data_IF_447406076247
#
_entry.id   IF_447406076247
#
_cell.length_a   1.000
_cell.length_b   1.000
_cell.length_c   1.000
_cell.angle_alpha   90.00
_cell.angle_beta   90.00
_cell.angle_gamma   90.00
#
_symmetry.space_group_name_H-M   'P 1'
#
loop_
_entity.id
_entity.type
_entity.pdbx_description
1 polymer ?
#
# COMPACT_ATOMS: atom_id res chain seq x y z
N UNK A 1 13.11 9.69 4.23
CA UNK A 1 12.85 11.28 4.18
C UNK A 1 11.34 11.48 3.91
N UNK A 2 11.10 11.62 2.35
CA UNK A 2 10.44 11.37 0.89
C UNK A 2 9.12 10.51 1.37
N UNK A 3 9.77 8.98 1.98
CA UNK A 3 8.60 7.89 1.92
C UNK A 3 7.66 8.41 3.22
N UNK A 4 8.23 8.86 4.32
CA UNK A 4 7.89 9.00 5.61
C UNK A 4 6.72 10.38 5.48
N UNK A 5 7.39 11.34 4.75
CA UNK A 5 6.69 12.49 4.02
C UNK A 5 5.49 11.73 3.49
N UNK A 6 5.35 11.18 2.62
CA UNK A 6 3.86 10.68 1.60
C UNK A 6 3.14 9.96 2.93
N UNK A 7 3.76 8.91 3.86
CA UNK A 7 2.61 8.22 4.29
C UNK A 7 2.15 9.47 5.60
N UNK A 8 2.88 10.30 6.44
CA UNK A 8 2.22 11.23 7.25
C UNK A 8 1.10 11.98 6.55
N UNK A 9 1.36 12.54 4.87
CA UNK A 9 -0.22 13.11 4.12
C UNK A 9 -1.11 11.74 3.75
N UNK A 10 -0.77 10.62 4.33
CA UNK A 10 -1.82 9.71 4.37
C UNK A 10 -1.54 8.81 2.64
N UNK A 11 -0.41 9.12 1.96
CA UNK A 11 -0.14 8.34 0.75
C UNK A 11 0.41 6.65 0.85
N UNK A 12 0.47 6.16 -0.29
CA UNK A 12 1.22 5.00 -0.46
C UNK A 12 2.35 5.13 -1.10
N UNK A 13 2.19 5.85 -2.33
CA UNK A 13 2.96 6.44 -3.33
C UNK A 13 3.01 7.86 -3.44
N UNK A 14 4.36 7.99 -4.39
CA UNK A 14 4.99 9.20 -4.95
C UNK A 14 4.63 9.58 -6.29
N UNK A 15 3.86 10.17 -7.06
CA UNK A 15 3.77 10.67 -8.28
C UNK A 15 4.35 12.01 -8.99
N UNK A 16 4.60 12.08 -10.37
CA UNK A 16 4.75 13.64 -10.62
C UNK A 16 6.47 14.19 -10.00
N UNK A 17 6.86 13.28 -9.79
CA UNK A 17 8.51 13.46 -9.22
C UNK A 17 9.28 14.28 -10.17
N UNK A 18 9.90 15.59 -9.43
CA UNK A 18 10.53 16.37 -10.31
C UNK A 18 11.53 17.10 -9.10
N UNK A 19 13.18 16.84 -9.65
CA UNK A 19 13.98 17.27 -9.20
C UNK A 19 14.87 19.07 -9.71
N UNK A 20 14.19 19.92 -8.96
CA UNK A 20 14.29 21.39 -8.80
C UNK A 20 15.93 21.87 -8.84
N UNK A 21 15.97 21.46 -8.40
CA UNK A 21 17.88 21.46 -8.15
C UNK A 21 18.74 20.50 -6.93
N UNK A 22 20.00 20.70 -7.32
CA UNK A 22 20.94 19.82 -6.53
C UNK A 22 22.63 20.55 -6.67
N UNK A 23 22.61 21.32 -5.60
CA UNK A 23 23.66 22.09 -5.17
C UNK A 23 24.84 21.37 -4.55
N UNK A 24 26.32 21.11 -4.99
CA UNK A 24 26.94 20.42 -4.43
C UNK A 24 28.00 21.43 -3.85
N UNK A 25 28.10 21.46 -2.75
CA UNK A 25 29.23 22.62 -1.89
C UNK A 25 30.21 22.07 -1.71
N UNK A 26 31.48 22.14 -1.84
CA UNK A 26 32.67 21.34 -1.26
C UNK A 26 33.11 22.91 -0.49
N UNK A 27 34.15 22.33 0.71
CA UNK A 27 35.25 22.91 1.67
C UNK A 27 35.93 22.20 1.65
N UNK A 28 37.12 22.09 0.94
CA UNK A 28 38.26 21.89 0.79
C UNK A 28 39.37 21.77 1.62
N UNK A 29 39.30 22.89 2.57
CA UNK A 29 39.80 23.70 3.75
C UNK A 29 39.38 22.32 5.23
N UNK A 30 38.34 21.58 5.16
CA UNK A 30 38.06 20.53 5.54
C UNK A 30 37.15 19.36 5.29
N UNK A 31 38.00 19.11 4.09
CA UNK A 31 37.54 17.93 3.41
C UNK A 31 36.55 17.74 3.82
N UNK A 32 35.15 18.01 3.29
CA UNK A 32 33.48 18.07 3.82
C UNK A 32 33.18 18.55 2.14
N UNK A 33 31.86 18.03 2.22
CA UNK A 33 31.42 18.41 0.93
C UNK A 33 29.49 18.31 1.60
N UNK A 34 28.47 19.23 1.18
CA UNK A 34 27.63 18.96 1.58
C UNK A 34 26.54 19.07 0.27
N UNK A 35 25.60 18.34 0.26
CA UNK A 35 24.95 18.35 -0.64
C UNK A 35 23.28 18.92 -0.59
N UNK A 36 22.79 19.73 -1.69
CA UNK A 36 21.23 20.18 -1.14
C UNK A 36 20.38 19.41 -2.46
N UNK A 37 19.48 18.75 -2.31
CA UNK A 37 18.85 18.51 -2.73
C UNK A 37 17.18 18.89 -3.04
N UNK A 38 16.62 19.37 -3.67
CA UNK A 38 15.61 19.88 -3.60
C UNK A 38 14.52 18.86 -4.67
N UNK A 39 13.79 18.19 -4.39
CA UNK A 39 12.86 17.44 -5.05
C UNK A 39 11.04 17.80 -4.46
N UNK A 40 10.30 17.56 -5.23
CA UNK A 40 9.02 17.49 -5.27
C UNK A 40 8.15 16.27 -6.12
N UNK A 41 6.85 15.93 -6.13
CA UNK A 41 5.92 15.34 -6.65
C UNK A 41 4.48 15.33 -5.60
N UNK A 42 4.11 14.32 -6.07
CA UNK A 42 2.41 14.30 -5.02
C UNK A 42 1.99 13.22 -4.81
N UNK A 43 2.08 12.91 -3.10
CA UNK A 43 1.72 12.09 -2.36
C UNK A 43 0.02 11.96 -2.64
N UNK A 44 -0.06 9.93 -3.17
CA UNK A 44 -1.47 9.50 -3.54
C UNK A 44 -1.51 8.11 -2.74
N UNK A 45 -2.81 7.75 -2.56
CA UNK A 45 -3.20 6.36 -2.50
C UNK A 45 -3.48 5.78 -4.22
N UNK A 46 -2.75 5.04 -3.97
CA UNK A 46 -2.98 3.50 -4.81
C UNK A 46 -3.02 2.17 -4.43
N UNK A 47 -4.87 2.26 -5.05
CA UNK A 47 -5.35 1.16 -4.38
C UNK A 47 -5.22 -0.08 -5.76
N UNK A 48 -5.09 -1.24 -5.34
CA UNK A 48 -5.20 -2.59 -7.18
C UNK A 48 -6.28 -2.84 -6.41
N UNK A 49 -6.72 -3.55 -7.82
CA UNK A 49 -7.90 -4.38 -7.70
C UNK A 49 -7.82 -5.58 -7.57
N UNK A 50 -6.60 -6.38 -7.45
CA UNK A 50 -5.94 -7.63 -7.25
C UNK A 50 -6.18 -8.49 -5.69
N UNK A 51 -6.89 -7.72 -5.12
CA UNK A 51 -7.28 -8.01 -3.70
C UNK A 51 -8.29 -8.66 -3.34
N UNK A 52 -9.32 -8.97 -4.18
CA UNK A 52 -10.63 -9.24 -4.45
C UNK A 52 -10.61 -10.64 -4.11
N UNK A 53 -10.90 -11.21 -3.07
CA UNK A 53 -10.76 -12.29 -2.45
C UNK A 53 -12.38 -12.59 -2.95
N UNK A 54 -13.36 -13.99 -3.67
CA UNK A 54 -13.85 -14.50 -4.06
C UNK A 54 -14.60 -14.35 -3.12
N UNK A 55 -16.31 -13.87 -3.14
CA UNK A 55 -17.26 -13.86 -1.83
C UNK A 55 -17.29 -15.15 -1.42
N UNK A 56 -17.39 -15.35 -0.22
CA UNK A 56 -17.53 -17.16 0.16
C UNK A 56 -18.80 -17.54 -0.14
N UNK A 57 -18.80 -18.48 -1.34
CA UNK A 57 -19.88 -18.87 -1.65
C UNK A 57 -20.97 -19.87 -0.67
N UNK A 58 -21.95 -19.10 -0.51
CA UNK A 58 -23.18 -19.55 0.10
C UNK A 58 -23.38 -20.62 -0.65
N UNK A 59 -23.40 -21.88 0.19
CA UNK A 59 -23.72 -23.04 -0.44
C UNK A 59 -25.11 -23.29 0.40
N UNK A 60 -26.44 -22.59 0.15
CA UNK A 60 -27.77 -22.61 0.77
C UNK A 60 -27.77 -24.16 0.34
N UNK A 61 -27.84 -25.00 0.83
CA UNK A 61 -28.61 -26.71 0.79
C UNK A 61 -29.76 -26.41 1.46
N UNK A 62 -30.34 -26.11 1.05
CA UNK A 62 -32.31 -26.47 1.63
C UNK A 62 -33.07 -27.06 1.23
N UNK A 63 -33.23 -28.71 1.36
CA UNK A 63 -34.25 -29.38 0.71
C UNK A 63 -33.87 -30.99 0.89
N UNK A 64 -34.31 -31.76 1.37
CA UNK A 64 -35.74 -31.87 2.08
C UNK A 64 -35.93 -33.45 2.59
N UNK A 65 -37.08 -33.64 3.02
CA UNK A 65 -37.74 -34.89 3.32
C UNK A 65 -37.51 -35.97 4.37
N UNK A 66 -38.36 -36.58 5.47
CA UNK A 66 -38.77 -37.36 5.51
C UNK A 66 -38.40 -39.11 5.80
N UNK A 67 -38.71 -39.61 7.11
CA UNK A 67 -38.57 -41.32 6.87
C UNK A 67 -38.36 -42.26 8.49
N UNK A 68 -38.82 -42.23 9.34
CA UNK A 68 -39.46 -43.30 9.97
C UNK A 68 -38.62 -43.94 11.03
N UNK A 69 -38.31 -43.93 12.24
CA UNK A 69 -38.36 -45.32 12.79
C UNK A 69 -36.94 -45.98 12.82
N UNK A 70 -36.69 -47.00 14.38
CA UNK A 70 -36.70 -47.91 14.89
C UNK A 70 -35.87 -47.95 15.99
N UNK A 71 -35.82 -49.25 16.61
CA UNK A 71 -34.90 -49.38 17.99
C UNK A 71 -33.90 -50.62 18.08
N UNK A 72 -33.10 -50.47 19.24
CA UNK A 72 -32.19 -51.51 20.05
C UNK A 72 -31.14 -50.97 19.51
N UNK A 73 -29.66 -51.40 20.11
CA UNK A 73 -29.52 -51.79 21.30
C UNK A 73 -28.80 -51.17 22.42
#
# INVERSE_FOLDING_TARGET
MVRAHVAALGGNAMVSYSMKECMLMENPNKNQAQCLINVSGDAVICVRDTDQEPPPSTTTMGQSGAGAADEAT
#
